data_IF_722285087843
#
_entry.id   IF_722285087843
#
_cell.length_a   1.000
_cell.length_b   1.000
_cell.length_c   1.000
_cell.angle_alpha   90.00
_cell.angle_beta   90.00
_cell.angle_gamma   90.00
#
_symmetry.space_group_name_H-M   'P 1'
#
loop_
_entity.id
_entity.type
_entity.pdbx_description
1 polymer ?
#
# COMPACT_ATOMS: atom_id res chain seq x y z
N UNK A 1 10.89 -2.93 13.80
CA UNK A 1 9.52 -2.84 13.06
C UNK A 1 9.68 -1.60 12.15
N UNK A 2 8.98 -1.27 11.59
CA UNK A 2 8.72 -0.05 9.80
C UNK A 2 7.47 0.12 9.33
N UNK A 3 7.03 1.10 9.75
CA UNK A 3 5.71 1.27 9.15
C UNK A 3 5.79 2.18 7.59
N UNK A 4 5.31 1.62 6.50
CA UNK A 4 5.38 2.46 5.44
C UNK A 4 3.70 2.60 5.46
N UNK A 5 3.63 3.66 4.80
CA UNK A 5 2.59 4.70 4.33
C UNK A 5 3.04 5.15 2.73
N UNK A 6 1.97 4.78 2.35
CA UNK A 6 1.48 5.59 1.07
C UNK A 6 0.45 6.44 0.80
N UNK A 7 0.87 7.71 0.31
CA UNK A 7 -0.43 7.82 -0.35
C UNK A 7 -0.81 8.19 -1.72
N UNK A 8 -2.20 7.59 -1.92
CA UNK A 8 -2.62 7.55 -3.16
C UNK A 8 -3.53 8.27 -3.70
N UNK A 9 -3.27 8.87 -5.31
CA UNK A 9 -4.72 9.79 -5.89
C UNK A 9 -4.80 8.56 -6.75
N UNK A 10 -6.54 8.17 -6.89
CA UNK A 10 -6.96 7.57 -7.68
C UNK A 10 -7.33 8.32 -8.44
N UNK A 11 -7.89 8.06 -9.96
CA UNK A 11 -8.54 8.53 -11.10
C UNK A 11 -9.76 8.93 -10.87
N UNK A 12 -10.44 10.03 -10.83
CA UNK A 12 -11.55 10.36 -10.37
C UNK A 12 -12.79 9.64 -10.82
N UNK A 13 -13.75 8.98 -10.12
CA UNK A 13 -15.09 8.19 -10.86
C UNK A 13 -13.98 6.39 -11.42
N UNK A 14 -12.93 6.29 -10.80
CA UNK A 14 -12.36 5.03 -11.14
C UNK A 14 -12.33 4.36 -9.06
N UNK A 15 -12.63 5.01 -8.13
CA UNK A 15 -12.64 4.61 -6.75
C UNK A 15 -13.13 2.65 -6.48
N UNK A 16 -14.82 2.92 -7.43
CA UNK A 16 -14.79 1.44 -6.82
C UNK A 16 -14.29 0.50 -7.69
N UNK A 17 -13.64 0.65 -8.68
CA UNK A 17 -13.04 -0.38 -9.32
C UNK A 17 -11.72 -0.59 -8.93
N UNK A 18 -10.96 0.64 -8.54
CA UNK A 18 -9.50 0.49 -7.44
C UNK A 18 -10.02 -0.38 -6.03
N UNK A 19 -10.72 -0.39 -5.06
CA UNK A 19 -11.00 -0.57 -4.20
C UNK A 19 -11.19 -2.34 -4.33
N UNK A 20 -12.12 -2.60 -5.47
CA UNK A 20 -12.06 -3.96 -5.88
C UNK A 20 -11.31 -4.60 -6.73
N UNK A 21 -10.05 -4.03 -6.94
CA UNK A 21 -8.62 -4.85 -7.04
C UNK A 21 -7.77 -4.92 -6.20
N UNK A 22 -7.69 -3.73 -4.89
CA UNK A 22 -7.30 -3.79 -3.56
C UNK A 22 -7.93 -4.90 -3.05
N UNK A 23 -8.85 -5.45 -3.24
CA UNK A 23 -9.10 -6.90 -2.38
C UNK A 23 -7.62 -7.40 -2.63
N UNK A 24 -7.59 -8.22 -3.94
CA UNK A 24 -6.56 -9.14 -4.11
C UNK A 24 -4.92 -8.37 -4.11
N UNK A 25 -4.78 -7.09 -4.36
CA UNK A 25 -4.03 -6.03 -4.08
C UNK A 25 -3.26 -6.14 -2.64
N UNK A 26 -4.26 -5.96 -1.66
CA UNK A 26 -3.79 -6.29 -0.17
C UNK A 26 -3.16 -7.31 0.29
N UNK A 27 -3.87 -8.75 -0.28
CA UNK A 27 -3.61 -9.55 0.25
C UNK A 27 -2.30 -10.16 -0.36
N UNK A 28 -2.12 -9.61 -1.64
CA UNK A 28 -0.68 -9.60 -2.27
C UNK A 28 0.74 -9.42 -1.15
N UNK A 29 0.50 -8.04 -0.41
CA UNK A 29 1.08 -7.14 -0.06
C UNK A 29 1.34 -7.94 1.68
N UNK A 30 0.14 -8.28 1.87
CA UNK A 30 -0.13 -9.04 3.47
C UNK A 30 0.91 -10.62 3.17
N UNK A 31 0.91 -11.15 2.11
CA UNK A 31 1.59 -12.19 2.26
C UNK A 31 3.11 -12.21 1.71
N UNK A 32 3.35 -11.12 1.46
CA UNK A 32 5.01 -10.85 1.35
C UNK A 32 6.12 -11.32 2.63
N UNK A 33 7.23 -11.63 2.45
CA UNK A 33 7.94 -12.59 3.64
C UNK A 33 8.86 -10.80 4.58
N UNK A 34 7.99 -11.15 5.64
CA UNK A 34 8.30 -9.33 6.40
C UNK A 34 7.55 -8.55 6.55
N UNK A 35 6.48 -8.80 5.62
CA UNK A 35 5.30 -8.13 6.13
C UNK A 35 4.34 -8.49 7.00
N UNK A 36 4.04 -7.94 8.30
CA UNK A 36 3.04 -7.95 9.15
C UNK A 36 2.20 -7.63 9.11
N UNK A 37 1.61 -6.61 8.67
CA UNK A 37 0.38 -6.02 8.44
C UNK A 37 0.42 -4.88 7.25
N UNK A 38 -1.15 -5.30 6.68
CA UNK A 38 -1.25 -4.13 5.02
C UNK A 38 -2.93 -3.93 5.29
N UNK A 39 -2.93 -3.07 5.11
CA UNK A 39 -4.45 -2.24 5.20
C UNK A 39 -4.94 -1.09 3.74
N UNK A 40 -5.95 -0.81 3.84
CA UNK A 40 -5.92 0.42 2.96
C UNK A 40 -7.27 1.20 3.67
N UNK A 41 -7.11 2.62 3.48
CA UNK A 41 -8.09 3.43 3.96
C UNK A 41 -8.55 4.63 2.65
N UNK A 42 -9.88 4.83 3.24
CA UNK A 42 -10.36 5.50 1.83
C UNK A 42 -10.34 7.22 2.91
N UNK A 43 -10.39 8.46 1.89
CA UNK A 43 -10.25 9.85 2.11
C UNK A 43 -11.42 10.16 2.52
N UNK A 44 -11.70 10.57 3.55
CA UNK A 44 -13.13 11.33 4.33
C UNK A 44 -13.35 12.55 3.18
N UNK A 45 -12.44 13.29 3.80
CA UNK A 45 -12.55 14.91 2.95
C UNK A 45 -11.78 15.03 1.62
N UNK A 46 -11.24 13.76 1.18
CA UNK A 46 -10.85 13.80 0.06
C UNK A 46 -11.06 12.54 -0.44
N UNK A 47 -12.51 12.07 -1.15
CA UNK A 47 -12.98 10.51 -1.73
C UNK A 47 -11.95 10.04 -2.80
N UNK A 48 -11.28 10.13 -3.60
CA UNK A 48 -9.95 9.82 -4.34
C UNK A 48 -9.00 9.83 -4.04
N UNK A 49 -8.42 9.93 -2.20
CA UNK A 49 -7.84 9.90 -1.95
C UNK A 49 -7.24 8.59 -0.72
N UNK A 50 -6.67 7.86 -1.10
CA UNK A 50 -6.27 6.04 -0.30
C UNK A 50 -5.32 6.65 0.63
N UNK A 51 -5.11 5.87 1.44
CA UNK A 51 -3.71 5.73 2.35
C UNK A 51 -3.32 4.59 2.90
N UNK A 52 -2.48 4.18 1.93
CA UNK A 52 -2.25 2.17 2.44
C UNK A 52 -1.07 2.29 3.43
N UNK A 53 -1.03 1.83 3.69
CA UNK A 53 -0.52 1.36 5.34
C UNK A 53 -0.24 0.13 5.68
N UNK A 54 1.46 -0.43 5.87
CA UNK A 54 1.81 -1.91 5.65
C UNK A 54 2.84 -2.00 7.20
N UNK A 55 3.25 -2.78 7.70
CA UNK A 55 4.46 -3.43 8.58
C UNK A 55 5.01 -4.42 8.20
N UNK A 56 6.43 -3.55 7.99
CA UNK A 56 7.68 -4.64 8.14
C UNK A 56 8.08 -5.06 9.07
N UNK A 57 8.94 -6.20 9.02
CA UNK A 57 9.78 -6.44 10.28
C UNK A 57 11.17 -5.12 10.09
N UNK A 58 11.70 -5.42 8.46
CA UNK A 58 13.01 -4.42 8.52
C UNK A 58 12.42 -3.46 7.32
N UNK A 59 13.70 -2.73 6.93
CA UNK A 59 13.03 -1.93 5.81
C UNK A 59 14.01 -2.64 4.70
N UNK A 60 14.77 -3.87 4.80
CA UNK A 60 15.55 -4.79 4.28
C UNK A 60 14.61 -5.86 3.65
N UNK A 61 13.51 -6.06 4.43
CA UNK A 61 12.39 -6.91 3.62
C UNK A 61 11.20 -6.32 2.79
N UNK A 62 10.78 -4.62 3.35
CA UNK A 62 10.44 -4.35 2.16
C UNK A 62 11.24 -3.87 0.80
N UNK A 63 12.33 -3.40 0.59
CA UNK A 63 13.02 -3.87 -0.25
C UNK A 63 13.55 -4.74 -1.01
N UNK A 64 13.86 -5.85 -0.58
CA UNK A 64 13.40 -6.99 -1.00
C UNK A 64 11.91 -7.84 -1.81
N UNK A 65 10.87 -6.95 -0.89
CA UNK A 65 9.38 -7.12 -1.90
C UNK A 65 9.93 -6.56 -3.03
N UNK A 66 10.32 -5.03 -3.35
CA UNK A 66 9.99 -4.82 -4.42
C UNK A 66 10.37 -5.26 -5.72
N UNK A 67 11.90 -6.09 -5.56
CA UNK A 67 12.20 -7.48 -6.55
C UNK A 67 11.25 -8.30 -6.96
N UNK A 68 10.17 -8.55 -6.02
CA UNK A 68 9.86 -9.75 -6.05
C UNK A 68 8.29 -10.16 -7.03
N UNK A 69 7.74 -10.99 -8.29
CA UNK A 69 6.88 -11.03 -8.72
C UNK A 69 5.33 -10.63 -7.98
N UNK A 70 5.16 -10.65 -7.07
CA UNK A 70 4.72 -10.32 -5.66
C UNK A 70 4.33 -8.58 -5.67
N UNK A 71 5.29 -7.95 -5.80
CA UNK A 71 5.29 -6.86 -6.11
C UNK A 71 4.85 -6.41 -7.56
N UNK A 72 5.34 -7.04 -8.49
CA UNK A 72 4.69 -6.67 -9.78
C UNK A 72 3.84 -6.90 -10.25
N UNK A 73 3.09 -7.88 -9.71
CA UNK A 73 1.30 -8.00 -9.77
C UNK A 73 1.18 -7.22 -8.70
N UNK A 74 0.86 -6.89 -7.48
CA UNK A 74 0.76 -5.56 -7.13
C UNK A 74 0.47 -3.99 -7.86
N UNK A 75 1.72 -3.53 -8.53
CA UNK A 75 1.51 -2.85 -9.95
C UNK A 75 0.88 -2.95 -10.86
N UNK A 76 0.97 -4.27 -11.18
CA UNK A 76 -0.60 -4.40 -12.41
C UNK A 76 -1.50 -3.97 -12.05
N UNK A 77 -2.09 -4.54 -10.98
CA UNK A 77 -3.60 -4.32 -10.06
C UNK A 77 -3.69 -2.96 -10.01
N UNK A 78 -2.88 -2.24 -9.40
CA UNK A 78 -3.05 -1.05 -8.66
C UNK A 78 -2.73 0.22 -9.55
N UNK A 79 -1.58 0.13 -10.31
CA UNK A 79 -0.99 1.07 -11.01
C UNK A 79 -1.71 1.93 -12.42
N UNK A 80 -2.64 0.89 -12.93
CA UNK A 80 -3.76 2.06 -13.44
C UNK A 80 -4.55 2.73 -13.19
N UNK A 81 -4.81 2.37 -11.89
CA UNK A 81 -5.87 3.55 -11.06
C UNK A 81 -4.90 5.26 -10.68
N UNK A 82 -3.81 4.62 -10.74
CA UNK A 82 -3.60 6.09 -10.19
C UNK A 82 -3.06 7.57 -10.90
N UNK A 83 -3.82 8.51 -10.36
CA UNK A 83 -3.69 10.02 -10.81
C UNK A 83 -2.63 10.38 -10.74
N UNK A 84 -1.41 10.18 -10.37
CA UNK A 84 -0.33 10.73 -10.30
C UNK A 84 0.83 9.65 -9.46
N UNK A 85 1.87 10.07 -8.94
CA UNK A 85 3.10 8.99 -8.64
C UNK A 85 2.55 8.70 -7.24
N UNK A 86 2.73 7.32 -6.48
CA UNK A 86 2.14 7.83 -4.75
C UNK A 86 3.23 7.87 -4.38
N UNK A 87 3.03 8.46 -3.33
CA UNK A 87 4.18 8.84 -2.20
C UNK A 87 4.13 8.28 -1.23
N UNK A 88 5.36 8.01 -0.93
CA UNK A 88 5.77 6.56 0.33
C UNK A 88 6.37 7.21 1.67
N UNK A 89 6.51 6.64 2.21
CA UNK A 89 7.80 7.21 3.37
C UNK A 89 7.47 5.80 4.35
N UNK A 90 8.66 5.86 4.73
CA UNK A 90 8.87 5.09 6.53
C UNK A 90 9.24 5.59 7.67
N UNK A 91 8.37 4.96 8.62
CA UNK A 91 8.51 5.25 10.05
C UNK A 91 8.79 4.47 10.92
N UNK A 92 9.66 4.96 11.88
CA UNK A 92 9.94 3.79 13.32
C UNK A 92 8.56 4.29 14.26
N UNK A 93 8.25 3.23 14.65
CA UNK A 93 7.18 3.27 16.12
C UNK A 93 8.02 4.18 17.38
N UNK A 94 7.50 4.93 17.78
CA UNK A 94 7.92 5.84 18.75
C UNK A 94 7.18 5.22 20.06
N UNK A 95 5.64 5.75 20.35
CA UNK A 95 5.11 5.08 21.08
C UNK A 95 4.03 5.33 20.58
N UNK A 96 2.95 4.05 21.16
CA UNK A 96 1.16 3.99 21.18
C UNK A 96 1.09 3.28 19.91
N UNK A 97 1.89 2.72 19.08
CA UNK A 97 1.54 2.41 17.32
C UNK A 97 1.96 0.57 17.76
N UNK A 98 1.29 0.15 17.30
CA UNK A 98 1.53 -1.55 17.83
C UNK A 98 2.17 -2.05 16.11
#
# INVERSE_FOLDING_TARGET
MVIERVELSVVAGREADFEAAMQRGVALLAAAPGCTSAGLARGIERPSRYLLMLKWRSIEDHTAFTGTDGFAKFRELAGPFFAERPAMEHFQPVAGVD
#
